data_IF_077874311219
#
_entry.id   IF_077874311219
#
_cell.length_a   1.000
_cell.length_b   1.000
_cell.length_c   1.000
_cell.angle_alpha   90.00
_cell.angle_beta   90.00
_cell.angle_gamma   90.00
#
_symmetry.space_group_name_H-M   'P 1'
#
loop_
_entity.id
_entity.type
_entity.pdbx_description
1 polymer ?
#
# COMPACT_ATOMS: atom_id res chain seq x y z
N UNK A 1 -2.35 9.57 49.83
CA UNK A 1 -2.26 8.12 50.31
C UNK A 1 -3.71 7.95 50.24
N UNK A 2 -4.44 7.45 48.70
CA UNK A 2 -4.70 5.97 48.31
C UNK A 2 -4.78 6.55 46.58
N UNK A 3 -4.49 6.06 46.04
CA UNK A 3 -4.74 5.49 44.68
C UNK A 3 -6.28 5.52 44.07
N UNK A 4 -7.12 6.40 43.35
CA UNK A 4 -7.43 6.35 42.24
C UNK A 4 -7.06 6.36 40.80
N UNK A 5 -6.16 5.55 40.07
CA UNK A 5 -5.87 5.08 39.20
C UNK A 5 -6.49 3.71 38.59
N UNK A 6 -7.64 3.95 37.97
CA UNK A 6 -8.42 3.39 36.81
C UNK A 6 -7.82 2.56 36.09
N UNK A 7 -8.00 1.43 36.04
CA UNK A 7 -7.44 1.03 34.57
C UNK A 7 -7.07 1.29 33.83
N UNK A 8 -6.28 2.31 32.75
CA UNK A 8 -6.05 2.45 31.40
C UNK A 8 -4.53 0.99 31.24
N UNK A 9 -5.40 0.32 31.05
CA UNK A 9 -4.76 -0.92 30.57
C UNK A 9 -4.63 -0.80 29.29
N UNK A 10 -2.87 -0.79 28.90
CA UNK A 10 -1.59 -0.58 27.37
C UNK A 10 -2.65 -1.04 26.69
N UNK A 11 -3.48 -0.21 25.41
CA UNK A 11 -3.91 -0.43 24.10
C UNK A 11 -2.58 -0.11 23.37
N UNK A 12 -1.40 0.64 23.61
CA UNK A 12 0.01 0.98 23.16
C UNK A 12 0.63 -0.50 22.60
N UNK A 13 0.69 -1.01 23.77
CA UNK A 13 1.81 -2.48 23.29
C UNK A 13 1.41 -3.65 22.73
N UNK A 14 0.24 -3.64 23.26
CA UNK A 14 -0.67 -4.70 21.46
C UNK A 14 -0.76 -3.89 20.74
N UNK A 15 -0.98 -2.57 20.48
CA UNK A 15 -1.15 -2.31 18.69
C UNK A 15 0.12 -2.48 18.00
N UNK A 16 1.72 -2.14 19.26
CA UNK A 16 3.01 -1.93 18.43
C UNK A 16 3.20 -3.36 18.19
N UNK A 17 2.85 -4.34 19.04
CA UNK A 17 3.39 -6.19 18.70
C UNK A 17 2.60 -6.66 17.44
N UNK A 18 1.56 -5.69 17.44
CA UNK A 18 0.51 -6.42 16.21
C UNK A 18 0.86 -6.04 14.64
N UNK A 19 1.84 -4.58 14.80
CA UNK A 19 2.18 -3.90 13.95
C UNK A 19 3.60 -4.14 13.21
N UNK A 20 4.23 -4.59 14.09
CA UNK A 20 5.40 -5.66 13.88
C UNK A 20 5.18 -7.01 13.33
N UNK A 21 4.37 -7.98 14.23
CA UNK A 21 3.18 -9.27 13.20
C UNK A 21 3.20 -8.55 11.87
N UNK A 22 2.34 -7.93 11.75
CA UNK A 22 2.11 -7.59 10.44
C UNK A 22 3.41 -7.17 9.43
N UNK A 23 4.24 -6.46 10.23
CA UNK A 23 5.78 -6.38 9.40
C UNK A 23 6.46 -7.62 8.88
N UNK A 24 6.81 -8.23 9.37
CA UNK A 24 7.19 -9.89 9.40
C UNK A 24 5.86 -10.63 8.75
N UNK A 25 5.20 -10.62 8.77
CA UNK A 25 4.60 -11.11 7.77
C UNK A 25 4.51 -11.06 5.98
N UNK A 26 4.19 -9.76 6.23
CA UNK A 26 4.25 -8.80 5.16
C UNK A 26 5.84 -9.01 4.07
N UNK A 27 6.68 -9.33 4.90
CA UNK A 27 8.27 -9.47 5.00
C UNK A 27 8.28 -10.28 4.09
N UNK A 28 8.00 -11.83 4.92
CA UNK A 28 7.90 -13.28 4.31
C UNK A 28 7.29 -13.11 2.86
N UNK A 29 6.27 -12.41 2.85
CA UNK A 29 5.44 -12.74 1.73
C UNK A 29 6.33 -11.99 0.36
N UNK A 30 6.49 -10.95 0.62
CA UNK A 30 7.11 -10.13 -0.47
C UNK A 30 8.96 -10.84 -0.89
N UNK A 31 9.06 -11.36 0.29
CA UNK A 31 10.48 -12.26 0.21
C UNK A 31 10.05 -13.88 -0.67
N UNK A 32 9.50 -14.02 -0.71
CA UNK A 32 8.65 -15.64 -1.08
C UNK A 32 8.18 -15.41 -2.06
N UNK A 33 7.65 -14.24 -2.81
CA UNK A 33 7.33 -13.91 -4.02
C UNK A 33 8.72 -13.14 -5.01
N UNK A 34 9.72 -12.72 -4.37
CA UNK A 34 10.34 -12.31 -4.71
C UNK A 34 11.25 -13.64 -6.03
N UNK A 35 10.87 -14.61 -5.70
CA UNK A 35 11.51 -15.72 -6.05
C UNK A 35 10.51 -16.79 -6.96
N UNK A 36 11.17 -17.18 -7.97
CA UNK A 36 9.89 -18.16 -8.57
C UNK A 36 9.55 -19.05 -8.07
N UNK A 37 8.19 -19.45 -8.43
CA UNK A 37 7.53 -20.60 -7.66
C UNK A 37 8.09 -21.60 -7.44
N UNK A 38 8.00 -22.00 -6.02
CA UNK A 38 8.64 -23.70 -5.95
C UNK A 38 9.96 -23.90 -5.94
N UNK A 39 11.26 -23.16 -6.58
CA UNK A 39 12.57 -23.40 -6.58
C UNK A 39 13.33 -23.21 -5.49
N UNK A 40 12.64 -22.37 -4.12
CA UNK A 40 13.57 -22.11 -3.11
C UNK A 40 13.00 -22.80 -2.38
N UNK A 41 13.59 -23.17 -1.43
CA UNK A 41 13.29 -23.67 0.15
C UNK A 41 13.82 -22.21 1.09
N UNK A 42 13.14 -21.33 1.52
CA UNK A 42 13.14 -20.43 2.67
C UNK A 42 12.79 -20.74 4.03
N UNK A 43 13.43 -19.90 4.93
CA UNK A 43 13.40 -20.16 6.14
C UNK A 43 13.22 -18.79 7.28
N UNK A 44 12.54 -18.51 7.98
CA UNK A 44 11.73 -16.85 8.59
C UNK A 44 12.18 -17.50 9.99
N UNK A 45 12.42 -16.45 10.83
CA UNK A 45 11.87 -16.44 12.39
C UNK A 45 10.37 -15.14 11.90
N UNK A 46 9.11 -16.03 12.69
CA UNK A 46 8.39 -15.14 12.62
C UNK A 46 7.25 -15.28 13.94
N UNK A 47 7.13 -14.28 14.53
CA UNK A 47 6.63 -14.10 16.01
C UNK A 47 7.27 -15.22 16.97
N UNK A 48 8.43 -15.34 17.11
CA UNK A 48 9.53 -16.15 17.45
C UNK A 48 9.08 -17.81 17.35
N UNK A 49 8.55 -17.62 16.30
CA UNK A 49 8.82 -19.01 15.21
C UNK A 49 9.46 -19.64 14.35
N UNK A 50 9.74 -20.33 14.07
CA UNK A 50 10.46 -20.76 13.03
C UNK A 50 9.51 -21.09 11.69
N UNK A 51 9.57 -20.22 10.57
CA UNK A 51 8.84 -20.89 9.48
C UNK A 51 9.63 -21.60 8.35
N UNK A 52 9.64 -22.72 7.39
CA UNK A 52 10.06 -23.13 6.65
C UNK A 52 8.62 -23.28 5.71
N UNK A 53 8.76 -22.58 4.54
CA UNK A 53 7.98 -22.46 3.24
C UNK A 53 8.61 -22.04 2.09
N UNK A 54 8.14 -22.58 1.04
CA UNK A 54 8.98 -22.41 -0.70
C UNK A 54 8.84 -21.04 -1.02
N UNK A 55 9.17 -20.67 -2.10
CA UNK A 55 8.97 -19.23 -2.62
C UNK A 55 7.73 -19.62 -3.37
N UNK A 56 6.89 -18.39 -3.64
CA UNK A 56 5.64 -18.55 -4.10
C UNK A 56 5.34 -17.86 -5.92
N UNK A 57 6.40 -17.34 -5.93
CA UNK A 57 6.40 -16.18 -7.22
C UNK A 57 5.43 -15.33 -6.75
N UNK A 58 5.06 -14.08 -7.42
CA UNK A 58 4.18 -12.65 -7.70
C UNK A 58 2.92 -13.73 -7.17
N UNK A 59 1.84 -13.31 -6.79
CA UNK A 59 0.58 -13.39 -6.52
C UNK A 59 -0.45 -13.07 -6.12
N UNK A 60 -1.64 -13.19 -5.89
CA UNK A 60 -2.78 -11.96 -6.07
C UNK A 60 -2.79 -11.14 -4.86
N UNK A 61 -1.50 -11.42 -3.89
CA UNK A 61 -1.08 -10.90 -2.54
C UNK A 61 -0.26 -9.95 -2.42
N UNK A 62 0.61 -9.72 -3.42
CA UNK A 62 1.57 -9.23 -4.00
C UNK A 62 2.12 -8.28 -5.31
N UNK A 63 0.47 -8.08 -5.51
CA UNK A 63 0.57 -6.91 -6.86
C UNK A 63 0.50 -5.32 -6.19
N UNK A 64 0.42 -4.56 -6.93
CA UNK A 64 1.00 -2.95 -6.60
C UNK A 64 0.37 -2.25 -5.11
N UNK A 65 -1.16 -3.03 -5.22
CA UNK A 65 -2.16 -2.67 -3.87
C UNK A 65 -1.47 -2.52 -2.60
N UNK A 66 -1.31 -3.81 -2.68
CA UNK A 66 -0.92 -4.73 -1.34
C UNK A 66 0.72 -4.39 -1.40
N UNK A 67 1.58 -4.29 -2.16
CA UNK A 67 3.10 -3.48 -2.46
C UNK A 67 2.78 -2.19 -1.51
N UNK A 68 1.41 -1.28 -2.10
CA UNK A 68 1.41 0.26 -1.26
C UNK A 68 0.89 -0.18 0.37
N UNK A 69 0.26 -0.92 0.02
CA UNK A 69 -0.17 -1.29 2.04
C UNK A 69 0.65 -1.72 2.74
N UNK A 70 1.95 -2.68 2.38
CA UNK A 70 3.28 -3.00 2.95
C UNK A 70 4.30 -1.60 3.22
N UNK A 71 4.06 -0.72 2.58
CA UNK A 71 4.91 -0.29 2.28
C UNK A 71 5.04 0.98 3.53
N UNK A 72 3.38 1.37 3.46
CA UNK A 72 2.84 1.97 4.84
C UNK A 72 2.84 1.67 6.21
N UNK A 73 2.83 0.44 6.12
CA UNK A 73 3.03 -0.44 7.04
C UNK A 73 4.36 -0.35 7.56
N UNK A 74 5.23 -0.55 6.97
CA UNK A 74 6.93 -0.75 6.99
C UNK A 74 7.40 0.88 7.45
N UNK A 75 6.71 1.99 6.98
CA UNK A 75 6.97 3.22 7.00
C UNK A 75 6.05 3.71 8.25
N UNK A 76 5.14 3.11 8.69
CA UNK A 76 4.73 3.60 10.42
C UNK A 76 5.43 2.56 11.59
N UNK A 77 5.59 1.61 10.96
CA UNK A 77 6.32 0.60 11.92
C UNK A 77 8.25 0.87 12.05
N UNK A 78 8.40 1.71 11.21
CA UNK A 78 9.75 2.24 10.65
C UNK A 78 10.20 0.70 10.94
N UNK A 79 10.11 -0.18 10.18
CA UNK A 79 10.83 -2.11 10.04
C UNK A 79 11.69 -1.60 8.89
N UNK A 80 12.60 -1.75 9.08
CA UNK A 80 13.93 -1.81 7.81
C UNK A 80 13.84 -2.53 7.32
N UNK A 81 13.42 -3.69 7.60
CA UNK A 81 13.67 -5.47 7.04
C UNK A 81 12.68 -5.67 6.18
N UNK A 82 11.37 -4.80 6.06
CA UNK A 82 10.35 -4.99 5.27
C UNK A 82 10.53 -3.89 4.21
N UNK A 83 11.20 -2.64 4.42
CA UNK A 83 11.30 -1.39 3.64
C UNK A 83 12.36 -2.29 2.51
N UNK A 84 13.40 -2.64 2.94
CA UNK A 84 14.07 -3.70 2.08
C UNK A 84 14.06 -4.41 1.29
N UNK A 85 12.92 -5.32 1.70
CA UNK A 85 12.15 -6.62 1.05
C UNK A 85 11.42 -6.14 -0.09
N UNK A 86 10.59 -4.43 0.14
CA UNK A 86 9.92 -4.09 -0.39
C UNK A 86 10.24 -3.14 -1.65
N UNK A 87 12.02 -2.62 -1.53
CA UNK A 87 12.82 -1.73 -2.18
C UNK A 87 13.40 -3.23 -3.45
N UNK A 88 13.53 -4.08 -3.13
CA UNK A 88 13.98 -5.54 -3.76
C UNK A 88 13.10 -5.93 -4.56
N UNK A 89 11.93 -5.95 -4.19
CA UNK A 89 10.54 -6.89 -4.95
C UNK A 89 10.61 -5.86 -6.02
N UNK A 90 10.73 -6.29 -7.53
CA UNK A 90 11.20 -6.10 -8.65
C UNK A 90 9.90 -7.08 -9.91
N UNK A 91 8.63 -7.38 -9.43
CA UNK A 91 7.77 -7.77 -10.13
C UNK A 91 7.29 -7.19 -11.73
N UNK A 92 6.93 -7.82 -12.31
CA UNK A 92 6.51 -7.81 -13.81
C UNK A 92 4.52 -7.55 -13.19
N UNK A 93 4.50 -6.68 -12.55
CA UNK A 93 2.93 -6.36 -11.70
C UNK A 93 1.81 -6.59 -13.00
N UNK A 94 1.77 -6.12 -14.08
CA UNK A 94 0.88 -5.99 -14.79
C UNK A 94 1.16 -7.74 -15.51
N UNK A 95 1.73 -8.29 -15.93
CA UNK A 95 1.78 -9.66 -16.25
C UNK A 95 1.27 -10.47 -15.12
N UNK A 96 2.22 -10.56 -14.01
CA UNK A 96 1.24 -10.93 -12.82
C UNK A 96 -0.50 -10.98 -12.73
N UNK A 97 -0.55 -9.60 -12.74
CA UNK A 97 -2.07 -9.27 -12.56
C UNK A 97 -2.78 -10.21 -13.57
N UNK A 98 -2.43 -10.29 -14.81
CA UNK A 98 -3.15 -10.73 -16.17
C UNK A 98 -3.43 -12.15 -15.66
N UNK A 99 -2.29 -13.06 -15.16
CA UNK A 99 -2.01 -14.57 -14.70
C UNK A 99 -2.81 -14.91 -13.98
N UNK A 100 -2.71 -13.70 -12.58
CA UNK A 100 -3.53 -14.16 -11.62
C UNK A 100 -5.43 -13.42 -11.71
N UNK A 101 -5.41 -12.59 -12.52
CA UNK A 101 -7.23 -12.06 -12.68
C UNK A 101 -7.34 -11.15 -11.47
N UNK A 102 -6.23 -10.84 -11.10
CA UNK A 102 -6.03 -9.34 -10.19
C UNK A 102 -6.01 -7.53 -11.06
N UNK A 103 -6.74 -7.31 -10.70
CA UNK A 103 -6.88 -5.75 -11.79
C UNK A 103 -6.86 -4.62 -10.84
N UNK A 104 -5.91 -3.75 -10.90
CA UNK A 104 -5.82 -2.38 -10.38
C UNK A 104 -5.57 -1.45 -11.01
N UNK A 105 -5.87 -0.01 -10.66
CA UNK A 105 -5.59 1.21 -11.41
C UNK A 105 -4.33 1.69 -11.90
N UNK A 106 -3.87 2.13 -13.10
CA UNK A 106 -2.74 2.03 -13.03
C UNK A 106 -1.46 3.22 -12.54
N UNK A 107 -2.32 3.84 -11.77
CA UNK A 107 -1.47 4.91 -10.78
C UNK A 107 -0.77 3.85 -9.74
N UNK A 108 -1.31 2.97 -9.69
CA UNK A 108 -0.93 1.84 -7.92
C UNK A 108 0.65 1.56 -8.25
N UNK A 109 0.93 1.11 -9.41
CA UNK A 109 1.99 0.52 -10.06
C UNK A 109 3.02 1.71 -10.67
N UNK A 110 2.47 2.92 -10.66
CA UNK A 110 3.99 4.14 -10.60
C UNK A 110 4.13 4.28 -9.22
N UNK A 111 3.11 4.35 -8.58
CA UNK A 111 3.06 4.90 -7.33
C UNK A 111 4.03 4.14 -6.44
N UNK A 112 4.14 3.25 -6.47
CA UNK A 112 4.89 1.94 -6.28
C UNK A 112 6.60 2.06 -6.36
N UNK A 113 6.18 2.12 -8.16
CA UNK A 113 7.29 2.58 -8.80
C UNK A 113 8.18 3.66 -7.86
N UNK A 114 7.63 4.90 -8.07
CA UNK A 114 8.29 5.86 -7.76
C UNK A 114 8.68 5.76 -5.65
N UNK A 115 7.95 5.10 -5.34
CA UNK A 115 8.39 5.18 -3.67
C UNK A 115 9.54 3.88 -4.00
N UNK A 116 9.62 3.08 -4.63
CA UNK A 116 10.99 2.08 -4.85
C UNK A 116 12.37 2.63 -5.36
N UNK A 117 11.83 3.92 -6.03
CA UNK A 117 13.27 5.49 -6.49
C UNK A 117 13.72 5.36 -5.26
N UNK A 118 12.61 6.05 -4.34
CA UNK A 118 13.14 6.68 -3.32
C UNK A 118 13.78 5.89 -2.33
N UNK A 119 13.29 4.63 -1.66
CA UNK A 119 14.06 3.47 -1.16
C UNK A 119 15.36 3.12 -1.18
N UNK A 120 16.08 3.29 -3.02
CA UNK A 120 16.74 2.95 -3.50
C UNK A 120 17.97 4.27 -3.24
N UNK A 121 17.78 5.57 -2.82
CA UNK A 121 17.75 6.47 -2.81
C UNK A 121 17.92 7.60 -3.67
N UNK A 122 17.53 6.57 -4.90
CA UNK A 122 17.34 8.25 -5.95
C UNK A 122 16.53 9.31 -5.87
N UNK A 123 17.09 10.20 -6.52
CA UNK A 123 16.68 11.60 -6.19
C UNK A 123 16.51 11.98 -7.78
N UNK A 124 15.66 13.86 -7.70
CA UNK A 124 16.06 14.64 -7.90
C UNK A 124 14.66 14.56 -9.90
N UNK A 125 15.34 14.43 -10.38
CA UNK A 125 14.29 14.84 -12.05
C UNK A 125 13.50 13.46 -12.13
N UNK A 126 14.15 12.38 -12.28
CA UNK A 126 13.98 11.14 -12.59
C UNK A 126 12.31 11.01 -11.84
N UNK A 127 12.57 10.52 -10.10
CA UNK A 127 11.98 10.81 -9.70
C UNK A 127 10.57 11.72 -9.72
N UNK A 128 10.83 12.94 -9.96
CA UNK A 128 9.80 14.28 -9.86
C UNK A 128 9.05 13.10 -11.06
N UNK A 129 9.52 12.50 -12.28
CA UNK A 129 8.81 12.73 -13.43
C UNK A 129 8.28 11.50 -13.15
N UNK A 130 8.45 10.49 -12.31
CA UNK A 130 8.04 9.04 -11.91
C UNK A 130 6.56 9.80 -11.15
N UNK A 131 6.88 10.89 -10.39
CA UNK A 131 5.51 11.27 -9.30
C UNK A 131 4.65 11.95 -10.21
N UNK A 132 4.77 13.02 -11.09
CA UNK A 132 4.07 13.61 -12.28
C UNK A 132 3.17 12.75 -13.19
N UNK A 133 3.73 11.18 -13.57
CA UNK A 133 3.11 10.34 -13.54
C UNK A 133 1.96 9.42 -13.11
N UNK A 134 2.29 9.53 -12.19
CA UNK A 134 1.27 8.81 -11.12
C UNK A 134 0.22 10.24 -10.74
N UNK A 135 0.67 11.49 -10.90
CA UNK A 135 -0.52 12.10 -10.56
C UNK A 135 -1.37 12.24 -11.42
N UNK A 136 -1.19 12.26 -13.06
CA UNK A 136 -1.87 12.52 -14.13
C UNK A 136 -2.44 10.98 -14.09
N UNK A 137 -1.59 9.78 -13.62
CA UNK A 137 -2.60 8.50 -13.87
C UNK A 137 -4.00 8.57 -12.58
N UNK A 138 -3.95 9.56 -11.48
CA UNK A 138 -4.74 9.65 -10.62
C UNK A 138 -6.09 10.45 -11.35
N UNK A 139 -6.06 10.77 -12.65
CA UNK A 139 -7.05 11.29 -13.64
C UNK A 139 -8.52 10.52 -12.87
N UNK A 140 -9.55 10.83 -12.82
CA UNK A 140 -10.65 9.74 -12.21
C UNK A 140 -11.44 8.66 -13.47
N UNK A 141 -11.26 9.43 -15.00
CA UNK A 141 -11.08 8.49 -16.00
C UNK A 141 -9.91 7.37 -16.34
N UNK A 142 -9.01 7.42 -15.64
CA UNK A 142 -7.83 6.62 -15.62
C UNK A 142 -7.90 5.73 -14.30
N UNK A 143 -8.65 5.87 -13.33
CA UNK A 143 -8.61 5.21 -12.12
C UNK A 143 -10.19 4.68 -11.80
N UNK A 144 -10.98 3.64 -13.06
CA UNK A 144 -12.02 3.82 -12.63
C UNK A 144 -12.43 2.96 -11.39
N UNK A 145 -11.32 2.19 -11.14
CA UNK A 145 -11.27 0.72 -10.32
C UNK A 145 -11.43 1.28 -8.64
N UNK A 146 -10.59 2.51 -8.35
CA UNK A 146 -10.85 3.20 -6.99
C UNK A 146 -11.97 4.21 -7.09
N UNK A 147 -12.48 4.60 -8.17
CA UNK A 147 -13.78 5.95 -7.80
C UNK A 147 -13.34 6.95 -8.29
N UNK A 148 -14.37 7.88 -8.87
CA UNK A 148 -13.73 9.51 -8.62
C UNK A 148 -13.70 9.93 -7.52
N UNK A 149 -14.78 8.99 -6.12
CA UNK A 149 -14.59 10.05 -5.01
C UNK A 149 -13.11 9.25 -4.07
N UNK A 150 -13.30 8.58 -4.48
CA UNK A 150 -11.93 7.96 -3.31
C UNK A 150 -10.91 8.76 -4.31
N UNK A 151 -10.16 8.60 -5.46
CA UNK A 151 -8.98 9.26 -6.39
C UNK A 151 -8.72 10.73 -5.86
N UNK A 152 -9.94 11.76 -6.07
CA UNK A 152 -10.44 12.86 -5.06
C UNK A 152 -9.83 13.32 -4.07
N UNK A 153 -10.19 12.56 -3.08
CA UNK A 153 -10.33 12.69 -1.62
C UNK A 153 -9.34 12.09 -0.74
N UNK A 154 -8.32 10.97 -1.58
CA UNK A 154 -7.66 9.95 -0.57
C UNK A 154 -6.37 9.90 -1.46
N UNK A 155 -6.14 9.55 -2.80
CA UNK A 155 -5.47 9.21 -3.74
C UNK A 155 -3.89 10.41 -4.29
N UNK A 156 -5.62 11.07 -4.73
CA UNK A 156 -4.00 12.86 -5.71
C UNK A 156 -3.75 13.21 -4.10
N UNK A 157 -4.63 13.83 -3.37
CA UNK A 157 -4.13 14.52 -2.24
C UNK A 157 -2.63 13.82 -1.26
N UNK A 158 -2.40 12.13 -1.65
CA UNK A 158 -1.26 11.18 -0.78
C UNK A 158 -0.75 11.61 -2.04
N UNK A 159 -0.69 11.75 -2.99
CA UNK A 159 0.59 11.48 -4.09
C UNK A 159 0.74 12.85 -4.30
N UNK A 160 -0.14 13.91 -3.88
CA UNK A 160 0.26 15.34 -3.78
C UNK A 160 1.33 15.74 -2.71
N UNK A 161 1.36 15.16 -1.34
CA UNK A 161 2.48 15.21 -0.51
C UNK A 161 3.80 14.62 -1.29
N UNK A 162 3.62 13.47 -1.86
CA UNK A 162 4.83 12.83 -2.56
C UNK A 162 5.41 13.98 -3.81
N UNK A 163 4.56 14.78 -3.97
CA UNK A 163 5.27 15.51 -5.24
C UNK A 163 6.09 17.09 -4.02
N UNK A 164 5.43 17.25 -2.89
CA UNK A 164 6.12 18.39 -2.39
C UNK A 164 7.39 17.61 -1.95
N UNK A 165 7.58 16.70 -0.92
CA UNK A 165 8.41 15.95 -0.75
C UNK A 165 9.69 15.80 -1.73
N UNK A 166 9.18 15.54 -2.93
CA UNK A 166 10.44 15.11 -4.02
C UNK A 166 11.09 16.78 -4.89
N UNK A 167 9.92 17.97 -4.82
CA UNK A 167 10.17 19.02 -5.43
C UNK A 167 10.85 19.79 -4.37
N UNK A 168 10.44 19.05 -3.08
CA UNK A 168 11.32 20.64 -1.99
C UNK A 168 10.39 21.79 -2.22
N UNK A 169 9.42 21.67 -2.10
CA UNK A 169 8.08 22.81 -1.71
C UNK A 169 7.69 22.50 -0.20
N UNK A 170 8.37 22.87 0.62
CA UNK A 170 8.47 23.11 1.86
C UNK A 170 7.26 24.12 2.41
N UNK A 171 6.84 24.77 1.61
CA UNK A 171 5.98 25.93 2.52
C UNK A 171 4.62 25.65 1.95
N UNK A 172 4.34 24.65 0.89
CA UNK A 172 3.06 24.44 0.77
C UNK A 172 2.47 22.89 1.29
N UNK A 173 3.69 21.83 1.92
CA UNK A 173 3.53 20.93 2.66
C UNK A 173 2.57 20.74 3.47
N UNK A 174 2.00 22.22 4.49
CA UNK A 174 1.44 21.87 6.01
C UNK A 174 -0.13 21.99 5.12
N UNK A 175 -0.32 23.13 4.17
CA UNK A 175 -1.50 22.78 3.60
C UNK A 175 -1.71 21.75 3.10
N UNK A 176 -1.19 21.26 2.10
CA UNK A 176 -1.74 19.96 1.43
C UNK A 176 -1.98 18.76 2.37
N UNK A 177 -1.09 18.78 3.49
CA UNK A 177 -1.26 17.61 4.84
C UNK A 177 -2.78 17.79 5.00
N UNK A 178 -3.23 18.91 5.72
CA UNK A 178 -4.13 19.83 5.74
C UNK A 178 -5.38 19.05 4.95
N UNK A 179 -5.53 19.26 3.72
CA UNK A 179 -6.15 18.46 2.53
C UNK A 179 -6.31 17.30 2.24
N UNK A 180 -5.02 16.73 2.72
CA UNK A 180 -5.20 15.20 2.73
C UNK A 180 -5.65 14.73 3.60
N UNK A 181 -5.77 15.11 5.15
CA UNK A 181 -6.26 14.61 6.24
C UNK A 181 -7.48 14.70 6.45
N UNK A 182 -8.33 16.07 5.78
CA UNK A 182 -9.58 16.17 5.79
C UNK A 182 -10.80 15.48 4.41
N UNK A 183 -9.91 15.22 3.35
CA UNK A 183 -10.32 14.22 2.46
C UNK A 183 -10.48 13.11 2.82
N UNK A 184 -9.49 12.61 3.49
CA UNK A 184 -9.24 11.01 4.07
C UNK A 184 -10.73 10.96 5.29
N UNK A 185 -10.32 11.85 6.19
CA UNK A 185 -11.75 11.64 7.37
C UNK A 185 -12.99 12.09 7.05
N UNK A 186 -12.93 13.05 5.45
CA UNK A 186 -14.57 13.02 4.80
C UNK A 186 -14.93 11.62 4.65
N UNK A 187 -13.93 10.96 3.45
CA UNK A 187 -14.14 9.79 2.81
C UNK A 187 -14.59 8.60 3.78
N UNK A 188 -13.72 8.36 5.00
CA UNK A 188 -13.75 7.36 5.99
C UNK A 188 -14.77 7.16 6.91
N UNK A 189 -15.80 8.71 7.23
CA UNK A 189 -16.74 8.75 8.35
C UNK A 189 -18.04 8.97 8.02
N UNK A 190 -18.23 9.40 6.72
CA UNK A 190 -19.48 9.47 5.92
C UNK A 190 -20.46 8.12 6.07
N UNK A 191 -21.53 8.17 6.36
CA UNK A 191 -22.28 6.60 6.50
C UNK A 191 -22.19 5.88 5.46
N UNK A 192 -22.32 4.42 5.16
CA UNK A 192 -22.15 3.29 4.24
C UNK A 192 -23.13 3.74 3.46
N UNK A 193 -24.55 3.76 3.46
CA UNK A 193 -25.52 3.97 2.50
C UNK A 193 -25.34 5.17 1.63
N UNK A 194 -24.73 6.19 1.95
CA UNK A 194 -23.46 6.81 0.92
C UNK A 194 -22.75 6.57 0.03
N UNK A 195 -22.02 5.27 -0.07
CA UNK A 195 -21.10 4.56 -0.25
C UNK A 195 -21.07 3.48 -1.74
N UNK A 196 -22.47 2.81 -0.72
CA UNK A 196 -23.03 2.03 -2.23
C UNK A 196 -23.70 2.31 -3.38
N UNK A 197 -23.09 3.50 -4.57
CA UNK A 197 -23.59 3.57 -5.36
C UNK A 197 -22.83 4.03 -6.42
N UNK A 198 -21.60 3.09 -6.60
CA UNK A 198 -20.63 3.32 -7.27
C UNK A 198 -19.74 1.96 -7.84
N UNK A 199 -20.21 0.78 -7.07
CA UNK A 199 -20.00 -0.16 -7.93
C UNK A 199 -20.71 -0.38 -8.98
N UNK A 200 -20.16 0.05 -10.07
CA UNK A 200 -19.91 -0.54 -11.71
C UNK A 200 -19.75 -1.67 -11.43
N UNK A 201 -20.22 -3.33 -11.36
CA UNK A 201 -20.12 -4.23 -11.64
C UNK A 201 -19.99 -3.98 -13.13
N UNK A 202 -18.72 -4.37 -14.02
CA UNK A 202 -18.73 -4.51 -15.41
C UNK A 202 -19.32 -4.69 -15.83
N UNK A 203 -20.45 -4.53 -17.52
CA UNK A 203 -21.18 -5.74 -17.62
C UNK A 203 -20.43 -6.62 -18.35
N UNK A 204 -20.47 -7.99 -18.04
CA UNK A 204 -19.96 -9.16 -18.32
C UNK A 204 -19.16 -10.49 -17.01
N UNK A 205 -19.46 -9.99 -15.69
CA UNK A 205 -19.56 -10.88 -14.63
C UNK A 205 -20.59 -11.18 -14.52
N UNK A 206 -21.37 -11.50 -14.99
CA UNK A 206 -22.78 -12.10 -14.58
C UNK A 206 -21.94 -13.51 -14.18
N UNK A 207 -22.55 -13.91 -12.83
CA UNK A 207 -22.81 -15.28 -12.23
C UNK A 207 -22.55 -16.40 -12.81
N UNK A 208 -21.49 -16.96 -12.81
CA UNK A 208 -21.39 -18.41 -12.29
C UNK A 208 -20.62 -18.43 -11.07
N UNK A 209 -21.03 -18.62 -9.96
CA UNK A 209 -20.62 -19.34 -8.70
C UNK A 209 -21.69 -19.67 -7.90
N UNK A 210 -21.63 -21.02 -8.41
CA UNK A 210 -22.16 -22.09 -7.08
C UNK A 210 -22.48 -23.33 -7.92
N UNK A 211 -21.16 -24.06 -7.28
CA UNK A 211 -20.53 -25.13 -6.90
C UNK A 211 -19.16 -24.82 -5.84
#
# INVERSE_FOLDING_TARGET
MSSLVGSGGVVGEEVWSLLDAACEVCRVQFVRASLPEGEHRLSFEVLGRHLETGSSGPNPYTMAPDWLGALWLGLVARDRGLLDALRDFKPEWREASREEGVWFDPYQEQWARAWQMLLRGERGEPVAQQVVEVMRLTDPELAPLAGAESVLQRVFPSVRLLWDVVSGSRSEFPVDVRVALEGNKEFFTRPVENRVREEVIPPGVSGELMV
#
